data_IF_595233026084
#
_entry.id   IF_595233026084
#
_cell.length_a   1.000
_cell.length_b   1.000
_cell.length_c   1.000
_cell.angle_alpha   90.00
_cell.angle_beta   90.00
_cell.angle_gamma   90.00
#
_symmetry.space_group_name_H-M   'P 1'
#
loop_
_entity.id
_entity.type
_entity.pdbx_description
1 polymer ?
#
# COMPACT_ATOMS: atom_id res chain seq x y z
N UNK A 1 -11.23 10.83 21.39
CA UNK A 1 -10.99 10.66 20.14
C UNK A 1 -11.56 11.21 18.93
N UNK A 2 -10.78 11.76 18.12
CA UNK A 2 -11.43 12.84 16.67
C UNK A 2 -11.85 11.60 15.65
N UNK A 3 -12.56 12.47 15.01
CA UNK A 3 -13.09 11.64 13.43
C UNK A 3 -11.86 10.76 13.22
N UNK A 4 -10.81 11.45 12.50
CA UNK A 4 -9.61 10.68 11.33
C UNK A 4 -9.24 9.30 12.59
N UNK A 5 -8.69 9.58 13.99
CA UNK A 5 -7.96 8.49 14.42
C UNK A 5 -9.45 7.51 14.36
N UNK A 6 -10.27 7.15 14.59
CA UNK A 6 -11.15 6.14 14.55
C UNK A 6 -11.58 5.65 12.94
N UNK A 7 -11.31 6.15 11.87
CA UNK A 7 -11.17 5.88 10.74
C UNK A 7 -9.49 4.98 10.54
N UNK A 8 -8.20 5.68 11.37
CA UNK A 8 -7.19 4.76 11.12
C UNK A 8 -7.14 3.57 11.93
N UNK A 9 -8.16 3.35 13.37
CA UNK A 9 -8.03 1.98 13.74
C UNK A 9 -8.86 1.34 13.55
N UNK A 10 -10.26 2.11 12.64
CA UNK A 10 -10.90 0.98 11.87
C UNK A 10 -10.00 0.05 11.02
N UNK A 11 -9.15 1.21 9.73
CA UNK A 11 -8.39 0.46 8.88
C UNK A 11 -7.20 -0.57 9.82
N UNK A 12 -6.58 -0.57 10.64
CA UNK A 12 -5.92 -1.62 10.96
C UNK A 12 -6.42 -2.51 11.86
N UNK A 13 -7.96 -2.72 12.12
CA UNK A 13 -8.40 -3.37 12.14
C UNK A 13 -9.30 -4.20 11.16
N UNK A 14 -9.22 -4.10 10.20
CA UNK A 14 -9.53 -4.49 8.83
C UNK A 14 -8.62 -5.09 8.24
N UNK A 15 -6.91 -4.83 8.49
CA UNK A 15 -6.36 -5.82 7.98
C UNK A 15 -6.14 -7.22 8.45
N UNK A 16 -6.69 -7.75 9.44
CA UNK A 16 -6.91 -9.26 9.94
C UNK A 16 -7.94 -10.30 9.39
N UNK A 17 -8.91 -8.86 8.79
CA UNK A 17 -10.03 -9.03 8.03
C UNK A 17 -9.73 -9.52 6.66
N UNK A 18 -9.32 -8.54 5.98
CA UNK A 18 -8.42 -8.77 4.82
C UNK A 18 -7.43 -10.04 4.97
N UNK A 19 -6.53 -9.97 5.81
CA UNK A 19 -5.96 -11.78 5.38
C UNK A 19 -6.63 -12.94 5.41
N UNK A 20 -7.67 -12.85 6.28
CA UNK A 20 -8.57 -13.86 6.40
C UNK A 20 -9.61 -14.34 5.28
N UNK A 21 -10.03 -13.19 4.45
CA UNK A 21 -10.59 -13.40 3.52
C UNK A 21 -10.27 -13.91 2.09
N UNK A 22 -8.65 -14.01 2.02
CA UNK A 22 -7.88 -14.21 1.26
C UNK A 22 -6.92 -15.57 1.64
N UNK A 23 -6.40 -15.46 2.68
CA UNK A 23 -6.08 -17.23 3.11
C UNK A 23 -7.07 -18.24 3.35
N UNK A 24 -8.34 -17.95 3.65
CA UNK A 24 -9.34 -18.75 4.28
C UNK A 24 -9.84 -19.28 2.90
N UNK A 25 -10.00 -20.22 2.14
CA UNK A 25 -11.04 -20.98 0.64
C UNK A 25 -12.37 -20.77 1.28
N UNK A 26 -12.96 -19.77 1.04
CA UNK A 26 -14.49 -19.35 1.89
C UNK A 26 -15.24 -19.79 0.22
N UNK A 27 -16.44 -21.15 0.72
CA UNK A 27 -16.91 -21.62 -0.42
C UNK A 27 -18.10 -20.49 -0.53
N UNK A 28 -18.01 -19.24 -0.99
CA UNK A 28 -19.11 -18.55 -1.06
C UNK A 28 -19.70 -17.78 -2.20
N UNK A 29 -19.19 -18.94 -3.56
CA UNK A 29 -19.60 -18.78 -5.04
C UNK A 29 -18.52 -18.15 -5.49
N UNK A 30 -18.32 -18.33 -7.00
CA UNK A 30 -17.24 -17.84 -7.96
C UNK A 30 -17.80 -17.31 -8.84
N UNK A 31 -17.55 -16.08 -9.63
CA UNK A 31 -17.71 -15.77 -10.92
C UNK A 31 -16.49 -15.62 -11.75
N UNK A 32 -16.89 -16.24 -13.19
CA UNK A 32 -16.25 -16.48 -14.33
C UNK A 32 -15.71 -15.43 -14.59
N UNK A 33 -15.05 -15.01 -14.68
CA UNK A 33 -14.56 -13.45 -15.30
C UNK A 33 -13.66 -13.71 -16.89
N UNK A 34 -14.28 -14.21 -17.37
CA UNK A 34 -13.31 -14.78 -19.06
C UNK A 34 -12.43 -16.41 -18.38
N UNK A 35 -11.79 -16.09 -19.01
CA UNK A 35 -10.44 -17.03 -18.51
C UNK A 35 -10.38 -17.74 -16.71
N UNK A 36 -10.98 -16.11 -16.33
CA UNK A 36 -10.32 -16.53 -15.02
C UNK A 36 -11.52 -16.57 -13.87
N UNK A 37 -11.21 -17.22 -12.72
CA UNK A 37 -12.55 -17.63 -11.55
C UNK A 37 -11.75 -16.61 -10.57
N UNK A 38 -12.76 -15.44 -10.10
CA UNK A 38 -12.92 -14.75 -9.05
C UNK A 38 -13.25 -15.06 -7.95
N UNK A 39 -13.12 -15.68 -6.95
CA UNK A 39 -14.28 -16.07 -5.47
C UNK A 39 -14.51 -14.79 -5.24
N UNK A 40 -15.86 -14.71 -4.42
CA UNK A 40 -16.64 -14.04 -3.61
C UNK A 40 -16.01 -13.11 -2.85
N UNK A 41 -15.15 -14.10 -1.94
CA UNK A 41 -14.22 -13.55 -0.74
C UNK A 41 -13.21 -12.62 -1.30
N UNK A 42 -12.74 -13.19 -2.34
CA UNK A 42 -11.42 -11.95 -3.03
C UNK A 42 -11.79 -11.04 -3.46
N UNK A 43 -13.04 -11.04 -4.12
CA UNK A 43 -13.59 -9.92 -4.63
C UNK A 43 -14.33 -8.41 -3.26
N UNK A 44 -14.42 -9.61 -2.35
CA UNK A 44 -14.51 -8.46 -1.01
C UNK A 44 -13.59 -8.24 -0.16
N UNK A 45 -12.35 -8.82 -0.20
CA UNK A 45 -11.30 -8.37 -0.14
C UNK A 45 -10.96 -7.28 -0.85
N UNK A 46 -10.56 -7.63 -2.01
CA UNK A 46 -10.06 -6.31 -3.41
C UNK A 46 -11.56 -4.84 -3.13
N UNK A 47 -12.52 -5.46 -2.98
CA UNK A 47 -13.38 -3.91 -2.07
C UNK A 47 -12.55 -3.43 -1.00
N UNK A 48 -12.76 -3.90 0.18
CA UNK A 48 -12.40 -3.53 1.45
C UNK A 48 -10.88 -2.73 1.69
N UNK A 49 -9.84 -3.45 0.58
CA UNK A 49 -8.30 -3.18 0.70
C UNK A 49 -9.09 -1.37 -0.24
N UNK A 50 -9.71 -1.55 -1.43
CA UNK A 50 -9.80 -0.21 -2.13
C UNK A 50 -10.43 0.76 -1.11
N UNK A 51 -11.56 0.37 -0.44
CA UNK A 51 -11.94 1.48 0.38
C UNK A 51 -11.11 1.90 1.66
N UNK A 52 -10.12 1.00 2.06
CA UNK A 52 -9.04 1.31 2.93
C UNK A 52 -8.46 1.92 2.20
N UNK A 53 -7.52 2.01 1.22
CA UNK A 53 -6.98 3.29 0.87
C UNK A 53 -7.51 4.45 0.07
N UNK A 54 -8.82 4.45 -0.09
CA UNK A 54 -9.25 5.44 -0.84
C UNK A 54 -10.10 6.51 0.84
N UNK A 55 -10.36 5.81 2.34
CA UNK A 55 -10.25 6.13 3.12
C UNK A 55 -9.24 7.11 3.68
N UNK A 56 -8.17 6.48 3.31
CA UNK A 56 -6.95 7.10 3.88
C UNK A 56 -6.68 8.53 3.38
N UNK A 57 -6.13 8.98 1.88
CA UNK A 57 -6.17 9.99 1.82
C UNK A 57 -7.52 11.11 1.87
N UNK A 58 -8.60 10.19 2.29
CA UNK A 58 -9.89 11.69 2.71
C UNK A 58 -9.45 11.95 4.30
N UNK A 59 -8.90 10.62 4.89
CA UNK A 59 -8.10 11.02 6.48
C UNK A 59 -7.49 12.13 6.58
N UNK A 60 -6.56 12.12 5.45
CA UNK A 60 -5.14 12.96 5.19
C UNK A 60 -5.60 14.23 5.12
N UNK A 61 -6.94 14.55 4.41
CA UNK A 61 -7.82 15.59 3.57
C UNK A 61 -8.33 16.32 4.79
N UNK A 62 -9.40 15.72 6.19
CA UNK A 62 -9.88 15.89 6.64
C UNK A 62 -9.24 16.63 7.88
N UNK A 63 -7.96 15.74 8.01
CA UNK A 63 -6.86 16.43 9.03
C UNK A 63 -6.39 17.49 9.12
N UNK A 64 -6.00 17.51 8.04
CA UNK A 64 -5.59 18.89 7.41
C UNK A 64 -5.95 19.85 7.15
N UNK A 65 -7.77 20.26 7.02
CA UNK A 65 -8.43 20.79 6.81
C UNK A 65 -8.94 21.57 8.16
N UNK A 66 -9.06 20.33 9.01
CA UNK A 66 -9.88 20.87 10.39
C UNK A 66 -8.87 21.20 11.54
N UNK A 67 -7.51 21.03 10.93
CA UNK A 67 -6.41 21.16 11.89
C UNK A 67 -6.67 20.41 13.18
N UNK A 68 -7.21 18.84 12.72
CA UNK A 68 -7.74 17.87 13.97
C UNK A 68 -6.47 16.66 13.98
N UNK A 69 -4.95 17.62 14.04
CA UNK A 69 -4.05 16.65 14.01
C UNK A 69 -3.59 16.09 15.21
N UNK A 70 -3.45 14.77 15.73
CA UNK A 70 -2.84 14.43 16.91
C UNK A 70 -1.70 13.20 16.90
N UNK A 71 -0.74 13.65 17.72
CA UNK A 71 -0.09 12.45 17.40
C UNK A 71 0.05 10.69 17.35
N UNK A 72 -0.73 10.81 17.84
CA UNK A 72 -1.39 9.32 17.37
C UNK A 72 -1.81 8.91 16.38
N UNK A 73 -2.43 9.46 15.95
CA UNK A 73 -3.28 9.77 14.40
C UNK A 73 -1.65 9.69 13.33
N UNK A 74 -0.60 10.59 13.55
CA UNK A 74 0.73 10.91 12.62
C UNK A 74 1.15 9.54 13.02
N UNK A 75 1.18 8.95 13.82
CA UNK A 75 1.91 7.29 13.97
C UNK A 75 1.44 6.29 13.16
N UNK A 76 -0.02 6.67 13.76
CA UNK A 76 -0.86 5.40 13.13
C UNK A 76 -1.01 5.08 11.80
N UNK A 77 -1.30 6.35 11.36
CA UNK A 77 -1.50 6.52 10.00
C UNK A 77 -0.46 6.06 9.19
N UNK A 78 0.90 6.15 9.14
CA UNK A 78 1.86 5.27 8.14
C UNK A 78 2.44 4.06 8.33
N UNK A 79 1.69 3.58 9.60
CA UNK A 79 2.05 1.78 9.85
C UNK A 79 0.66 1.41 9.51
N UNK A 80 -0.41 1.96 9.34
CA UNK A 80 -1.73 1.26 8.78
C UNK A 80 -1.44 1.13 7.29
N UNK A 81 -1.09 2.16 6.81
CA UNK A 81 -1.17 2.04 5.19
C UNK A 81 0.10 1.30 5.01
N UNK A 82 1.08 1.12 5.50
CA UNK A 82 2.28 0.07 5.25
C UNK A 82 2.02 -1.29 5.44
N UNK A 83 1.27 -1.44 6.89
CA UNK A 83 1.13 -3.01 6.91
C UNK A 83 0.23 -3.40 5.50
N UNK A 84 -0.72 -3.00 5.32
CA UNK A 84 -1.92 -2.97 4.26
C UNK A 84 -1.79 -3.26 3.35
N UNK A 85 -0.77 -2.93 2.95
CA UNK A 85 0.01 -2.73 1.43
C UNK A 85 0.87 -4.18 1.81
N UNK A 86 2.36 -4.44 2.62
CA UNK A 86 2.56 -5.14 3.09
C UNK A 86 1.62 -6.72 2.67
N UNK A 87 0.67 -6.36 3.63
CA UNK A 87 -0.10 -7.76 3.72
C UNK A 87 -0.67 -8.23 2.62
N UNK A 88 -1.31 -6.98 1.42
CA UNK A 88 -1.63 -7.45 0.54
C UNK A 88 -0.22 -8.08 -0.72
N UNK A 89 0.41 -7.18 -0.75
CA UNK A 89 1.52 -8.26 -1.73
C UNK A 89 1.85 -9.23 -1.16
N UNK A 90 2.13 -10.03 0.39
CA UNK A 90 2.67 -10.88 0.45
C UNK A 90 1.36 -12.09 0.31
N UNK A 91 0.31 -12.15 0.26
CA UNK A 91 -0.58 -12.72 0.09
C UNK A 91 -1.08 -12.87 -1.49
N UNK A 92 -0.81 -11.67 -2.38
CA UNK A 92 -0.52 -11.76 -3.83
C UNK A 92 0.43 -12.83 -4.10
N UNK A 93 1.83 -12.64 -3.53
CA UNK A 93 2.81 -13.60 -3.60
C UNK A 93 2.62 -15.39 -3.41
N UNK A 94 1.82 -15.36 -2.21
CA UNK A 94 1.41 -17.06 -1.92
C UNK A 94 0.06 -17.07 -2.48
N UNK A 95 -0.47 -16.69 -3.66
CA UNK A 95 -2.02 -16.88 -4.26
C UNK A 95 -0.64 -17.38 -5.90
N UNK A 96 0.10 -16.46 -6.47
CA UNK A 96 1.47 -16.79 -7.17
C UNK A 96 0.70 -15.47 -8.61
N UNK A 97 0.31 -14.91 -7.84
CA UNK A 97 -0.69 -13.64 -8.84
C UNK A 97 0.86 -12.27 -8.88
N UNK A 98 1.78 -12.39 -8.06
CA UNK A 98 2.92 -11.44 -7.83
C UNK A 98 4.41 -12.36 -7.67
N UNK A 99 5.24 -11.80 -8.41
CA UNK A 99 6.95 -12.33 -8.02
C UNK A 99 7.12 -11.68 -6.61
N UNK A 100 7.39 -12.89 -5.79
CA UNK A 100 7.99 -12.36 -4.69
C UNK A 100 9.13 -11.15 -4.69
N UNK A 101 10.18 -11.57 -5.17
CA UNK A 101 11.50 -10.41 -5.64
C UNK A 101 10.64 -8.91 -5.53
N UNK A 102 9.99 -9.23 -6.49
CA UNK A 102 9.19 -7.65 -6.62
C UNK A 102 8.37 -6.76 -5.14
N UNK A 103 8.00 -7.81 -4.64
CA UNK A 103 7.15 -7.63 -3.40
C UNK A 103 8.57 -6.87 -2.40
N UNK A 104 9.35 -8.49 -2.40
CA UNK A 104 10.55 -7.90 -1.41
C UNK A 104 11.14 -6.41 -1.72
N UNK A 105 11.62 -6.32 -2.72
CA UNK A 105 12.13 -4.52 -3.22
C UNK A 105 11.11 -3.69 -2.75
N UNK A 106 9.29 -3.62 -3.20
CA UNK A 106 8.66 -2.73 -2.73
C UNK A 106 8.89 -2.50 -1.24
N UNK A 107 8.77 -3.39 -0.45
CA UNK A 107 8.48 -3.47 1.15
C UNK A 107 9.97 -3.45 1.76
N UNK A 108 10.98 -3.56 1.50
CA UNK A 108 12.47 -3.29 1.92
C UNK A 108 12.65 -1.87 1.53
N UNK A 109 12.50 -1.00 0.56
CA UNK A 109 12.25 0.40 -0.01
C UNK A 109 11.49 1.11 0.73
N UNK A 110 9.89 0.78 1.28
CA UNK A 110 9.22 1.10 2.06
C UNK A 110 9.79 1.42 3.58
N UNK A 111 10.11 0.03 4.25
CA UNK A 111 10.71 0.11 5.71
C UNK A 111 11.94 1.20 5.31
N UNK A 112 13.10 0.82 4.32
CA UNK A 112 14.23 2.61 4.88
C UNK A 112 14.09 3.53 4.34
N UNK A 113 13.02 3.67 3.44
CA UNK A 113 12.72 5.23 3.28
C UNK A 113 11.65 5.80 4.91
N UNK A 114 10.99 4.91 5.27
CA UNK A 114 10.68 5.32 6.75
C UNK A 114 11.47 5.32 8.12
N UNK A 115 12.18 4.32 7.76
CA UNK A 115 13.71 4.32 9.03
C UNK A 115 14.61 5.64 8.74
N UNK A 116 14.89 6.14 7.84
CA UNK A 116 15.60 7.17 7.32
C UNK A 116 14.90 8.92 7.72
N UNK A 117 13.45 8.75 7.57
CA UNK A 117 12.60 9.82 7.90
C UNK A 117 12.49 9.82 9.53
N UNK A 118 12.63 8.48 9.84
CA UNK A 118 12.38 8.40 11.62
C UNK A 118 13.95 9.03 12.08
N UNK A 119 15.20 8.81 11.84
CA UNK A 119 16.49 9.17 12.32
C UNK A 119 16.21 10.63 11.91
N UNK A 120 15.77 11.34 11.00
CA UNK A 120 16.17 12.52 10.13
C UNK A 120 15.28 12.99 11.30
N UNK A 121 14.19 12.39 11.59
CA UNK A 121 12.98 13.51 12.61
C UNK A 121 13.80 13.72 13.86
N UNK A 122 14.39 12.25 14.53
CA UNK A 122 15.29 12.39 15.48
C UNK A 122 16.61 13.79 15.33
N UNK A 123 16.92 14.44 14.56
CA UNK A 123 17.63 15.71 14.23
C UNK A 123 16.81 16.56 13.89
N UNK A 124 15.58 16.56 14.01
CA UNK A 124 15.13 18.12 13.68
C UNK A 124 14.47 18.13 12.04
N UNK A 125 15.53 17.42 11.22
CA UNK A 125 15.11 17.37 10.17
C UNK A 125 14.23 16.93 9.30
N UNK A 126 13.17 17.44 9.29
CA UNK A 126 11.46 17.32 8.26
C UNK A 126 12.06 16.65 6.50
N UNK A 127 12.56 15.46 6.37
CA UNK A 127 12.51 14.77 4.93
C UNK A 127 10.96 14.54 4.42
N UNK A 128 10.79 16.27 3.64
CA UNK A 128 9.36 15.84 2.67
C UNK A 128 9.56 14.43 1.48
N UNK A 129 8.35 14.47 1.58
CA UNK A 129 8.03 13.38 0.20
C UNK A 129 8.05 13.86 -1.17
N UNK A 130 9.38 13.14 -2.06
CA UNK A 130 8.94 13.63 -3.54
C UNK A 130 7.71 13.46 -4.02
N UNK A 131 7.85 14.12 -5.45
CA UNK A 131 6.57 13.59 -6.58
C UNK A 131 6.43 12.31 -7.17
N UNK A 132 7.71 11.40 -7.04
CA UNK A 132 8.08 10.87 -7.72
C UNK A 132 7.78 9.18 -6.36
N UNK A 133 7.56 9.58 -5.17
CA UNK A 133 7.44 8.99 -4.21
C UNK A 133 5.65 8.72 -4.39
N UNK A 134 4.97 9.90 -4.77
CA UNK A 134 3.14 9.94 -4.89
C UNK A 134 3.09 8.91 -5.97
N UNK A 135 3.82 9.15 -7.41
CA UNK A 135 3.72 8.24 -8.48
C UNK A 135 3.51 6.76 -7.97
N UNK A 136 4.58 6.27 -7.19
CA UNK A 136 5.00 5.00 -6.63
C UNK A 136 3.64 4.59 -6.26
N UNK A 137 3.03 5.29 -5.31
CA UNK A 137 2.41 4.72 -4.33
C UNK A 137 0.66 5.11 -4.84
N UNK A 138 0.59 5.29 -6.25
CA UNK A 138 -0.92 5.50 -6.94
C UNK A 138 -0.57 4.48 -7.75
N UNK A 139 0.63 4.37 -8.58
CA UNK A 139 0.74 3.12 -9.37
C UNK A 139 0.56 1.17 -8.45
N UNK A 140 1.32 1.19 -7.25
CA UNK A 140 0.93 0.73 -6.18
C UNK A 140 0.11 0.00 -6.05
N UNK A 141 -1.19 0.96 -5.73
CA UNK A 141 -2.51 0.64 -4.93
C UNK A 141 -3.26 0.33 -6.29
N UNK A 142 -3.07 1.09 -7.57
CA UNK A 142 -3.74 0.06 -8.49
C UNK A 142 -3.23 -1.30 -9.14
N UNK A 143 -1.82 -1.59 -9.24
CA UNK A 143 -1.32 -2.97 -9.55
C UNK A 143 -2.12 -3.34 -8.42
N UNK A 144 -2.05 -3.53 -6.75
CA UNK A 144 -2.48 -4.22 -6.27
C UNK A 144 -4.17 -4.62 -6.21
N UNK A 145 -4.76 -3.61 -6.41
CA UNK A 145 -6.51 -3.54 -6.44
C UNK A 145 -6.90 -4.46 -7.47
N UNK A 146 -5.60 -4.38 -8.84
CA UNK A 146 -6.10 -5.49 -10.28
C UNK A 146 -5.27 -6.35 -10.11
N UNK A 147 -4.52 -6.72 -9.22
CA UNK A 147 -4.20 -8.38 -8.99
C UNK A 147 -5.15 -8.56 -8.18
N UNK A 148 -5.49 -8.16 -7.20
CA UNK A 148 -7.20 -8.47 -6.32
C UNK A 148 -8.11 -8.92 -6.72
N UNK A 149 -8.62 -8.36 -7.70
CA UNK A 149 -9.80 -8.26 -8.92
C UNK A 149 -9.34 -9.13 -9.77
N UNK A 150 -8.52 -10.07 -9.92
CA UNK A 150 -7.64 -10.44 -11.04
C UNK A 150 -7.90 -10.26 -12.41
N UNK A 151 -7.64 -8.83 -12.41
CA UNK A 151 -7.62 -7.69 -13.80
C UNK A 151 -9.11 -7.74 -14.24
N UNK A 152 -10.10 -8.07 -13.40
CA UNK A 152 -11.12 -7.57 -13.96
C UNK A 152 -11.56 -6.46 -14.07
N UNK A 153 -12.06 -5.53 -15.39
CA UNK A 153 -12.84 -6.18 -16.21
C UNK A 153 -11.71 -6.66 -17.45
N UNK A 154 -10.36 -6.15 -17.26
CA UNK A 154 -9.54 -6.23 -18.23
C UNK A 154 -9.39 -7.67 -18.61
N UNK A 155 -9.48 -8.40 -17.58
CA UNK A 155 -9.33 -10.08 -18.11
C UNK A 155 -10.15 -10.12 -19.19
N UNK A 156 -11.02 -10.00 -19.29
CA UNK A 156 -12.02 -10.27 -20.48
C UNK A 156 -11.33 -9.90 -21.82
N UNK A 157 -9.98 -8.89 -22.02
CA UNK A 157 -9.32 -8.69 -23.61
C UNK A 157 -8.11 -9.32 -23.15
N UNK A 158 -7.71 -9.75 -22.14
CA UNK A 158 -6.65 -11.12 -22.13
C UNK A 158 -5.24 -10.13 -21.61
N UNK A 159 -5.64 -9.26 -20.68
CA UNK A 159 -4.65 -7.73 -20.48
C UNK A 159 -4.22 -8.30 -18.90
N UNK A 160 -2.62 -8.76 -18.74
CA UNK A 160 -2.35 -8.42 -17.74
C UNK A 160 -2.14 -7.17 -16.67
N UNK A 161 -3.31 -6.21 -16.77
CA UNK A 161 -3.07 -4.82 -15.96
C UNK A 161 -1.97 -5.01 -15.11
N UNK A 162 -2.95 -5.72 -13.83
CA UNK A 162 -2.71 -5.79 -12.54
C UNK A 162 -0.85 -6.05 -12.49
N UNK A 163 0.09 -6.86 -13.29
CA UNK A 163 1.19 -7.11 -13.31
C UNK A 163 2.35 -5.93 -13.91
N UNK A 164 1.70 -5.38 -15.25
CA UNK A 164 2.12 -4.12 -15.60
C UNK A 164 1.86 -3.13 -14.78
N UNK A 165 1.05 -3.26 -14.09
CA UNK A 165 1.34 -1.94 -13.04
C UNK A 165 1.85 -2.44 -12.18
N UNK A 166 2.30 -3.27 -11.52
CA UNK A 166 2.94 -3.24 -10.89
C UNK A 166 4.67 -3.60 -10.97
N UNK A 167 4.83 -3.47 -12.25
CA UNK A 167 6.00 -3.51 -12.80
C UNK A 167 6.80 -1.81 -12.94
N UNK A 168 5.68 -1.22 -13.54
CA UNK A 168 5.96 0.37 -13.41
C UNK A 168 6.10 0.62 -11.97
N UNK A 169 5.51 -0.08 -11.09
CA UNK A 169 5.60 0.92 -9.55
C UNK A 169 6.75 0.48 -8.97
N UNK A 170 7.15 -0.91 -9.72
CA UNK A 170 8.69 -1.40 -8.84
C UNK A 170 9.64 -0.67 -9.66
N UNK A 171 9.75 0.21 -10.86
CA UNK A 171 10.54 1.05 -11.48
C UNK A 171 10.13 2.80 -10.76
N UNK A 172 9.09 3.07 -10.44
CA UNK A 172 8.95 3.90 -9.64
C UNK A 172 9.39 3.81 -8.07
N UNK A 173 9.32 2.84 -7.89
CA UNK A 173 10.05 2.35 -6.00
C UNK A 173 11.80 2.50 -6.36
N UNK A 174 12.27 1.88 -6.98
CA UNK A 174 13.56 1.80 -7.49
C UNK A 174 14.04 3.57 -7.90
N UNK A 175 13.37 4.13 -8.37
CA UNK A 175 13.83 5.28 -9.35
C UNK A 175 13.74 6.42 -7.85
N UNK A 176 12.70 6.35 -7.49
CA UNK A 176 12.50 7.62 -5.70
C UNK A 176 13.03 7.07 -4.79
N UNK A 177 13.08 5.29 -4.55
CA UNK A 177 14.42 5.30 -3.57
C UNK A 177 15.70 5.74 -3.49
N UNK A 178 16.26 5.22 -4.74
CA UNK A 178 17.59 5.92 -5.11
C UNK A 178 17.80 7.55 -5.22
N UNK A 179 16.92 8.39 -5.52
CA UNK A 179 16.35 9.96 -5.66
C UNK A 179 16.92 10.54 -4.17
N UNK A 180 15.83 9.72 -3.16
CA UNK A 180 15.59 9.50 -1.68
C UNK A 180 16.76 9.34 -0.86
N UNK A 181 17.71 8.53 -1.10
CA UNK A 181 18.75 8.12 -0.81
C UNK A 181 20.27 8.72 -1.19
N UNK A 182 20.03 8.90 -2.51
CA UNK A 182 21.40 9.91 -2.51
C UNK A 182 20.61 11.71 -2.45
N UNK A 183 20.03 12.16 -2.36
CA UNK A 183 19.88 13.20 -1.60
C UNK A 183 19.87 13.87 -0.19
N UNK A 184 19.31 12.20 0.74
CA UNK A 184 19.63 12.14 2.02
C UNK A 184 20.72 11.65 2.90
N UNK A 185 21.55 11.26 1.79
CA UNK A 185 22.89 10.83 2.40
C UNK A 185 23.69 11.35 3.25
N UNK A 186 23.87 12.50 3.41
CA UNK A 186 24.06 13.54 4.20
C UNK A 186 23.42 13.87 5.50
N UNK A 187 22.41 13.56 5.85
CA UNK A 187 21.67 13.53 7.11
C UNK A 187 22.01 12.10 7.41
N UNK A 188 22.17 10.89 6.98
CA UNK A 188 22.91 9.58 7.48
C UNK A 188 24.31 9.95 7.91
N UNK A 189 25.28 10.38 7.38
CA UNK A 189 26.74 10.76 7.68
C UNK A 189 27.03 11.40 8.61
N UNK A 190 26.28 12.48 8.79
CA UNK A 190 26.50 13.66 10.12
C UNK A 190 25.59 13.30 11.36
N UNK A 191 24.71 12.37 11.47
CA UNK A 191 24.57 11.73 12.65
C UNK A 191 25.38 11.41 13.57
N UNK A 192 25.82 11.40 14.66
CA UNK A 192 26.98 11.74 15.89
C UNK A 192 26.38 10.58 16.97
#
# INVERSE_FOLDING_TARGET
MNIPNKMTLSRICLIPIFIILLAVPFNWGEWSTGETVLPVAHFIAALLFIIAAATDWVDGYYARKYDLVTNLGKFLDPLADKLLVAAALILLVEMGMAPGWIAIIIISRELAVTGLRLVAAGEGIVLAAGNMGKLKTATQMIAIALLLLHDFPFSYAGLPLGMIMLYISLFFTVASGYDYFVKNWHVMRDSK
#
